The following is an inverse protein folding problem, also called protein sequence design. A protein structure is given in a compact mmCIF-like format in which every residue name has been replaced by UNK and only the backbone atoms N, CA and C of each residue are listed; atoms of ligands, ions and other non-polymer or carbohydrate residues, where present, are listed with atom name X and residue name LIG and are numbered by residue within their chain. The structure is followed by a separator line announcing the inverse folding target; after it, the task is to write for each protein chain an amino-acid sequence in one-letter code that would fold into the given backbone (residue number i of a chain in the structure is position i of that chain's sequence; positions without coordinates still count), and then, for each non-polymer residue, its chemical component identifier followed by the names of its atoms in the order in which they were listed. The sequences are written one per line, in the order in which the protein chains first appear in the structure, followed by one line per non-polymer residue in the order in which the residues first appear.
data_IF_743678561720
#
_entry.id   IF_743678561720
#
_cell.length_a   1.000
_cell.length_b   1.000
_cell.length_c   1.000
_cell.angle_alpha   90.00
_cell.angle_beta   90.00
_cell.angle_gamma   90.00
#
_symmetry.space_group_name_H-M   'P 1'
#
loop_
_entity.id
_entity.type
_entity.pdbx_description
1 polymer ?
#
# COMPACT_ATOMS: atom_id res chain seq x y z
N UNK A 1 -41.16 8.10 21.86
CA UNK A 1 -39.41 7.87 22.64
C UNK A 1 -38.28 9.48 21.60
N UNK A 2 -39.53 10.22 21.69
CA UNK A 2 -38.22 11.37 20.45
C UNK A 2 -38.08 12.23 20.68
N UNK A 3 -39.45 13.33 21.46
CA UNK A 3 -39.51 14.43 22.52
C UNK A 3 -38.29 15.10 23.47
N UNK A 4 -38.43 13.65 24.55
CA UNK A 4 -37.30 14.03 25.13
C UNK A 4 -36.08 14.87 24.65
N UNK A 5 -35.28 13.30 23.56
CA UNK A 5 -34.05 13.51 23.06
C UNK A 5 -34.05 14.98 21.71
N UNK A 6 -34.88 15.06 21.41
CA UNK A 6 -35.17 15.94 20.72
C UNK A 6 -34.67 17.24 21.69
N UNK A 7 -35.84 18.23 22.23
CA UNK A 7 -35.42 18.85 23.48
C UNK A 7 -34.15 19.05 24.02
N UNK A 8 -33.77 17.85 24.00
CA UNK A 8 -32.20 18.47 24.91
C UNK A 8 -31.42 18.47 23.60
N UNK A 9 -31.28 18.07 22.36
CA UNK A 9 -30.86 18.39 21.44
C UNK A 9 -30.63 19.98 20.73
N UNK A 10 -31.89 20.30 21.26
CA UNK A 10 -32.24 22.09 20.98
C UNK A 10 -31.94 22.84 21.90
N UNK A 11 -31.75 21.95 22.93
CA UNK A 11 -30.80 23.20 24.00
C UNK A 11 -29.09 23.02 24.05
N UNK A 12 -28.52 22.03 23.97
CA UNK A 12 -27.46 22.00 22.98
C UNK A 12 -27.05 22.71 22.14
N UNK A 13 -27.33 22.59 21.19
CA UNK A 13 -27.25 23.58 19.75
C UNK A 13 -27.64 25.03 20.54
N UNK A 14 -28.75 25.56 21.08
CA UNK A 14 -29.07 26.35 21.44
C UNK A 14 -28.12 26.99 22.72
N UNK A 15 -26.94 26.55 22.83
CA UNK A 15 -26.02 26.97 23.95
C UNK A 15 -24.63 26.81 22.95
N UNK A 16 -24.56 26.72 21.81
CA UNK A 16 -23.21 26.23 21.11
C UNK A 16 -23.56 27.81 20.90
N UNK A 17 -22.51 28.48 20.09
CA UNK A 17 -22.29 30.16 19.48
C UNK A 17 -22.48 29.36 18.13
N UNK A 18 -23.15 29.71 17.37
CA UNK A 18 -22.76 29.60 16.35
C UNK A 18 -21.60 30.35 15.24
N UNK A 19 -20.58 29.67 15.46
CA UNK A 19 -19.20 29.70 14.58
C UNK A 19 -20.02 30.21 12.93
N UNK A 20 -19.16 31.00 12.23
CA UNK A 20 -19.54 31.22 10.44
C UNK A 20 -19.06 29.69 9.86
N UNK A 21 -20.14 28.94 9.85
CA UNK A 21 -20.04 27.75 8.99
C UNK A 21 -19.39 27.32 7.76
N UNK A 22 -18.99 28.53 6.85
CA UNK A 22 -18.71 28.36 5.55
C UNK A 22 -17.34 28.94 6.07
N UNK A 23 -17.08 29.84 7.04
CA UNK A 23 -15.61 30.13 7.65
C UNK A 23 -14.83 28.69 7.82
N UNK A 24 -15.46 28.30 8.16
CA UNK A 24 -14.91 26.77 8.82
C UNK A 24 -14.46 25.67 7.68
N UNK A 25 -15.75 25.60 6.82
CA UNK A 25 -15.87 24.95 5.50
C UNK A 25 -14.73 25.62 4.76
N UNK A 26 -13.95 27.07 4.57
CA UNK A 26 -12.69 27.16 4.21
C UNK A 26 -11.77 26.94 4.54
N UNK A 27 -11.55 27.00 5.94
CA UNK A 27 -10.48 26.35 6.61
C UNK A 27 -9.94 25.21 6.26
N UNK A 28 -11.11 24.09 6.53
CA UNK A 28 -10.85 22.69 6.19
C UNK A 28 -10.51 22.75 5.10
N UNK A 29 -10.30 23.11 3.54
CA UNK A 29 -10.27 22.79 2.29
C UNK A 29 -9.19 23.54 1.80
N UNK A 30 -8.96 24.87 2.82
CA UNK A 30 -7.32 25.30 2.65
C UNK A 30 -6.07 24.41 3.11
N UNK A 31 -6.36 23.84 4.52
CA UNK A 31 -5.62 22.99 5.26
C UNK A 31 -5.58 21.30 4.73
N UNK A 32 -6.57 21.18 3.95
CA UNK A 32 -6.36 19.48 3.08
C UNK A 32 -5.59 19.92 1.31
N UNK A 33 -6.35 21.17 0.86
CA UNK A 33 -4.98 21.86 -0.35
C UNK A 33 -3.77 22.32 0.28
N UNK A 34 -2.81 22.93 1.30
CA UNK A 34 -1.78 22.90 1.62
C UNK A 34 -1.17 22.05 2.09
N UNK A 35 -1.89 20.53 2.54
CA UNK A 35 -1.09 19.69 3.18
C UNK A 35 0.51 19.57 2.72
N UNK A 36 1.36 19.95 3.19
CA UNK A 36 2.80 19.50 3.35
C UNK A 36 3.24 18.22 3.86
N UNK A 37 4.06 17.05 2.46
CA UNK A 37 4.76 16.16 3.32
C UNK A 37 5.04 16.22 4.93
N UNK A 38 4.88 15.30 5.94
CA UNK A 38 4.97 15.53 7.67
C UNK A 38 6.29 15.14 7.43
N UNK A 39 7.04 15.20 8.39
CA UNK A 39 8.53 14.61 8.89
C UNK A 39 8.78 13.77 8.19
N UNK A 40 9.85 13.65 6.95
CA UNK A 40 10.12 12.26 7.10
C UNK A 40 11.74 11.63 8.23
N UNK A 41 11.68 10.37 8.24
CA UNK A 41 12.58 9.43 8.83
C UNK A 41 14.31 9.94 8.34
N UNK A 42 14.77 10.58 8.29
CA UNK A 42 16.48 11.60 8.03
C UNK A 42 16.78 10.05 7.48
N UNK A 43 16.54 8.40 8.01
CA UNK A 43 17.11 7.41 7.14
C UNK A 43 16.90 6.71 5.87
N UNK A 44 15.61 7.73 5.47
CA UNK A 44 15.43 7.74 3.99
C UNK A 44 15.76 8.93 2.83
N UNK A 45 16.95 10.00 3.93
CA UNK A 45 17.63 11.15 3.09
C UNK A 45 18.92 10.53 2.42
N UNK A 46 18.51 9.41 1.71
CA UNK A 46 19.83 8.26 0.73
C UNK A 46 19.72 8.48 -0.57
N UNK A 47 20.27 7.80 -1.48
CA UNK A 47 20.25 7.90 -2.98
C UNK A 47 19.26 6.64 -3.40
N UNK A 48 18.49 6.57 -4.44
CA UNK A 48 17.51 5.56 -4.63
C UNK A 48 17.52 4.62 -4.76
N UNK A 49 18.90 4.29 -4.93
CA UNK A 49 19.12 2.32 -4.76
C UNK A 49 19.86 2.00 -3.43
N UNK A 50 20.54 3.00 -2.11
CA UNK A 50 20.32 2.69 -1.51
C UNK A 50 18.63 2.81 -0.61
N UNK A 51 18.04 3.42 -1.23
CA UNK A 51 16.40 3.34 -0.55
C UNK A 51 15.86 1.96 -0.47
N UNK A 52 16.40 1.22 -2.25
CA UNK A 52 15.92 0.02 -2.49
C UNK A 52 16.65 -1.09 -1.42
N UNK A 53 17.90 -0.91 -0.92
CA UNK A 53 18.40 -2.01 -0.26
C UNK A 53 18.03 -1.68 1.46
N UNK A 54 17.75 -0.22 1.61
CA UNK A 54 17.20 -0.24 3.19
C UNK A 54 15.79 -0.96 3.02
N UNK A 55 14.88 -1.09 1.65
CA UNK A 55 13.23 -2.01 1.97
C UNK A 55 13.83 -3.38 1.88
N UNK A 56 14.93 -3.64 1.09
CA UNK A 56 15.50 -4.93 1.12
C UNK A 56 15.45 -5.53 2.32
N UNK A 57 16.72 -4.82 3.54
CA UNK A 57 16.62 -5.12 4.70
C UNK A 57 15.89 -4.78 5.67
N UNK A 58 14.84 -3.95 5.74
CA UNK A 58 13.70 -3.99 6.24
C UNK A 58 12.62 -4.98 6.15
N UNK A 59 12.57 -5.28 5.47
CA UNK A 59 11.36 -6.66 4.89
C UNK A 59 12.06 -7.91 4.77
N UNK A 60 13.57 -8.13 4.81
CA UNK A 60 14.21 -9.54 5.58
C UNK A 60 14.33 -9.22 7.16
N UNK A 61 14.24 -8.35 7.83
CA UNK A 61 14.11 -7.99 9.45
C UNK A 61 13.12 -8.79 9.50
N UNK A 62 11.53 -8.93 8.89
CA UNK A 62 10.48 -9.53 9.56
C UNK A 62 10.26 -10.63 8.74
N UNK A 63 11.38 -11.60 8.51
CA UNK A 63 10.93 -12.80 7.66
C UNK A 63 10.62 -12.61 6.33
N UNK A 64 10.74 -11.48 5.74
CA UNK A 64 10.19 -11.99 4.26
C UNK A 64 11.73 -12.39 3.33
N UNK A 65 11.58 -13.14 2.12
CA UNK A 65 12.86 -12.94 1.22
C UNK A 65 12.49 -11.88 -0.22
N UNK A 66 13.72 -11.56 0.20
CA UNK A 66 13.49 -9.86 -1.52
C UNK A 66 15.17 -11.38 -2.27
N UNK A 67 14.29 -11.03 -3.66
CA UNK A 67 15.81 -11.56 -4.30
C UNK A 67 15.55 -10.47 -5.75
N UNK A 68 16.80 -9.91 -5.95
CA UNK A 68 17.08 -8.93 -7.01
C UNK A 68 17.17 -9.07 -8.43
N UNK A 69 16.02 -8.89 -9.00
CA UNK A 69 16.32 -9.13 -10.58
C UNK A 69 16.72 -8.28 -11.75
N UNK A 70 17.39 -8.48 -12.78
CA UNK A 70 17.85 -7.78 -13.81
C UNK A 70 16.55 -7.30 -14.89
N UNK A 71 15.70 -7.84 -15.16
CA UNK A 71 14.43 -7.93 -16.19
C UNK A 71 13.43 -8.77 -15.46
N UNK A 72 12.26 -8.03 -16.19
CA UNK A 72 11.23 -9.25 -16.04
C UNK A 72 10.51 -10.46 -16.40
N UNK A 73 11.30 -10.78 -17.46
CA UNK A 73 11.88 -11.90 -17.98
C UNK A 73 12.70 -13.07 -17.05
N UNK A 74 13.25 -12.32 -15.90
CA UNK A 74 14.20 -13.37 -15.25
C UNK A 74 12.97 -13.77 -14.36
N UNK A 75 11.50 -12.91 -13.69
CA UNK A 75 11.12 -13.18 -12.87
C UNK A 75 10.53 -14.59 -12.77
N UNK A 76 9.99 -15.44 -13.45
CA UNK A 76 9.60 -17.05 -13.39
C UNK A 76 10.42 -17.60 -13.50
N UNK A 77 11.75 -17.64 -13.28
CA UNK A 77 13.19 -18.37 -13.01
C UNK A 77 13.31 -18.27 -11.41
N UNK A 78 13.71 -16.79 -11.09
CA UNK A 78 13.52 -16.41 -9.80
C UNK A 78 12.57 -16.83 -8.97
N UNK A 79 11.02 -17.31 -9.47
CA UNK A 79 10.31 -18.20 -8.24
C UNK A 79 10.21 -19.53 -8.58
N UNK A 80 10.91 -20.31 -9.32
CA UNK A 80 11.11 -21.42 -9.56
C UNK A 80 12.14 -21.62 -8.84
N UNK A 81 13.03 -20.67 -8.12
CA UNK A 81 13.91 -21.20 -7.91
C UNK A 81 13.77 -20.53 -6.40
N UNK A 82 13.01 -20.01 -6.16
CA UNK A 82 12.68 -19.61 -4.72
C UNK A 82 12.00 -21.18 -4.10
N UNK A 83 10.89 -21.29 -5.16
CA UNK A 83 9.92 -22.86 -4.56
C UNK A 83 10.75 -23.87 -4.59
N UNK A 84 12.07 -24.10 -5.13
CA UNK A 84 13.29 -25.36 -5.15
C UNK A 84 13.84 -25.34 -4.03
N UNK A 85 14.19 -23.96 -3.66
CA UNK A 85 14.75 -23.61 -2.43
C UNK A 85 14.02 -24.06 -0.87
N UNK A 86 13.03 -23.64 -1.05
CA UNK A 86 11.84 -24.03 0.13
C UNK A 86 11.32 -25.32 0.06
N UNK A 87 11.48 -26.31 -1.03
CA UNK A 87 11.28 -27.75 -1.35
C UNK A 87 9.83 -27.68 -1.37
N UNK A 88 9.34 -26.73 -2.12
CA UNK A 88 7.23 -26.28 -2.45
C UNK A 88 7.28 -26.61 -3.82
N UNK A 89 6.25 -27.40 -3.99
CA UNK A 89 5.50 -27.68 -5.41
C UNK A 89 5.94 -26.21 -6.21
N UNK A 90 6.40 -26.46 -7.77
CA UNK A 90 6.85 -25.37 -8.65
C UNK A 90 5.15 -25.26 -9.29
N UNK A 91 4.41 -24.36 -8.72
CA UNK A 91 3.07 -24.16 -8.87
C UNK A 91 2.81 -22.47 -8.36
N UNK A 92 2.60 -21.22 -9.04
CA UNK A 92 2.27 -20.34 -8.70
C UNK A 92 0.58 -19.70 -9.07
N UNK A 93 0.01 -18.82 -7.88
CA UNK A 93 -1.08 -18.11 -9.05
C UNK A 93 -0.33 -16.70 -9.40
N UNK A 94 -1.20 -16.27 -10.22
CA UNK A 94 -0.96 -14.92 -10.47
C UNK A 94 -1.81 -14.35 -10.74
N UNK A 95 -1.68 -12.71 -9.90
CA UNK A 95 -2.74 -11.91 -9.33
C UNK A 95 -2.88 -10.96 -11.02
N UNK A 96 -4.46 -10.25 -10.61
CA UNK A 96 -4.72 -9.78 -11.81
C UNK A 96 -4.18 -8.59 -11.58
N UNK A 97 -2.97 -8.13 -11.97
CA UNK A 97 -1.72 -7.17 -11.82
C UNK A 97 -1.29 -6.72 -13.82
N UNK A 98 -1.85 -5.68 -14.48
CA UNK A 98 -1.27 -5.37 -15.70
C UNK A 98 0.26 -5.73 -16.01
N UNK A 99 1.33 -5.51 -14.92
CA UNK A 99 2.94 -5.76 -15.06
C UNK A 99 2.91 -6.96 -15.34
N UNK A 100 2.30 -7.83 -14.77
CA UNK A 100 2.50 -9.55 -14.71
C UNK A 100 1.80 -10.01 -16.33
N UNK A 101 0.85 -9.39 -16.80
CA UNK A 101 0.21 -9.66 -17.81
C UNK A 101 1.12 -10.17 -19.01
N UNK A 102 2.56 -9.04 -19.37
CA UNK A 102 3.49 -9.19 -20.10
C UNK A 102 4.63 -10.51 -20.31
N UNK A 103 4.68 -10.64 -18.83
CA UNK A 103 5.82 -11.61 -18.53
C UNK A 103 5.57 -13.37 -19.36
N UNK A 104 6.54 -13.93 -19.44
CA UNK A 104 6.27 -15.32 -20.50
C UNK A 104 6.73 -16.29 -19.41
N UNK A 105 5.27 -16.46 -18.69
CA UNK A 105 5.55 -17.86 -17.41
C UNK A 105 5.65 -18.99 -17.99
N UNK A 106 5.85 -19.48 -19.23
CA UNK A 106 5.80 -20.34 -19.82
C UNK A 106 7.26 -21.17 -20.25
N UNK A 107 8.32 -19.82 -19.79
CA UNK A 107 9.53 -19.91 -20.03
C UNK A 107 10.26 -21.34 -18.77
N UNK A 108 9.60 -21.19 -17.91
CA UNK A 108 9.91 -21.49 -16.46
C UNK A 108 9.10 -23.38 -16.45
N UNK A 109 9.69 -24.07 -16.10
CA UNK A 109 8.94 -25.69 -16.00
C UNK A 109 8.31 -25.72 -14.77
N UNK A 110 7.67 -24.35 -14.49
CA UNK A 110 6.66 -23.88 -12.89
C UNK A 110 4.67 -24.17 -13.67
N UNK A 111 4.38 -25.05 -13.67
CA UNK A 111 2.66 -24.29 -13.98
C UNK A 111 1.83 -23.10 -12.90
N UNK A 112 1.23 -22.64 -13.67
CA UNK A 112 1.02 -21.13 -13.52
C UNK A 112 -0.42 -20.88 -13.59
N UNK A 113 -1.23 -20.73 -12.84
CA UNK A 113 -3.01 -20.25 -12.83
C UNK A 113 -3.31 -18.90 -12.62
N UNK A 114 -3.58 -18.56 -13.38
CA UNK A 114 -4.41 -16.67 -13.22
C UNK A 114 -5.39 -16.47 -12.10
N UNK A 115 -5.71 -15.98 -11.40
CA UNK A 115 -6.53 -15.69 -10.66
C UNK A 115 -7.61 -14.66 -11.25
N UNK A 116 -8.62 -15.09 -10.88
CA UNK A 116 -9.87 -13.45 -11.54
C UNK A 116 -9.66 -12.39 -10.62
N UNK A 117 -10.16 -11.46 -11.42
CA UNK A 117 -9.94 -9.95 -11.00
C UNK A 117 -11.42 -10.25 -9.12
#
# INVERSE_FOLDING_TARGET
MSEARDAIFARVRGGIPRSDEAAARRAVAERLAGHTRGLQPGRIAIDQEALVDLFAENAQAVDATVSFINSAADLPDAIADYLRSRNMPAQAAIAPHPDLDGINWSASTMEVHRRAP
#
